data_IF_109324272214
#
_entry.id   IF_109324272214
#
_cell.length_a   1.000
_cell.length_b   1.000
_cell.length_c   1.000
_cell.angle_alpha   90.00
_cell.angle_beta   90.00
_cell.angle_gamma   90.00
#
_symmetry.space_group_name_H-M   'P 1'
#
loop_
_entity.id
_entity.type
_entity.pdbx_description
1 polymer ?
#
# COMPACT_ATOMS: atom_id res chain seq x y z
N UNK A 1 59.36 31.50 -13.80
CA UNK A 1 58.81 31.85 -15.51
C UNK A 1 58.71 30.08 -15.97
N UNK A 2 57.55 29.83 -16.54
CA UNK A 2 57.17 28.47 -17.24
C UNK A 2 55.98 27.34 -16.19
N UNK A 3 54.96 27.50 -16.24
CA UNK A 3 54.02 26.91 -17.34
C UNK A 3 53.96 25.83 -17.05
N UNK A 4 52.62 24.73 -16.77
CA UNK A 4 52.37 23.31 -16.43
C UNK A 4 50.86 23.49 -16.08
N UNK A 5 49.99 23.18 -17.06
CA UNK A 5 48.03 23.74 -16.83
C UNK A 5 47.53 22.88 -15.53
N UNK A 6 46.58 22.99 -15.53
CA UNK A 6 45.60 22.48 -14.90
C UNK A 6 44.71 21.07 -15.30
N UNK A 7 43.75 20.22 -15.01
CA UNK A 7 43.05 19.72 -14.87
C UNK A 7 41.35 19.79 -15.72
N UNK A 8 40.88 19.09 -16.29
CA UNK A 8 39.54 19.55 -17.27
C UNK A 8 38.96 19.03 -15.84
N UNK A 9 37.65 20.43 -15.21
CA UNK A 9 36.40 19.98 -15.23
C UNK A 9 34.97 19.76 -15.92
N UNK A 10 34.85 18.30 -16.00
CA UNK A 10 33.78 17.75 -16.57
C UNK A 10 32.86 18.70 -15.79
N UNK A 11 31.96 19.57 -16.52
CA UNK A 11 30.74 20.12 -16.50
C UNK A 11 29.20 19.08 -16.94
N UNK A 12 29.04 18.46 -16.40
CA UNK A 12 27.84 17.60 -17.06
C UNK A 12 26.37 18.74 -16.49
N UNK A 13 26.33 18.78 -18.01
CA UNK A 13 24.97 19.47 -18.25
C UNK A 13 23.70 18.48 -18.04
N UNK A 14 23.22 19.06 -17.06
CA UNK A 14 22.23 18.48 -16.29
C UNK A 14 20.81 19.09 -17.60
N UNK A 15 20.29 18.27 -18.63
CA UNK A 15 19.09 18.84 -19.15
C UNK A 15 17.86 18.96 -18.19
N UNK A 16 17.38 20.44 -17.71
CA UNK A 16 16.32 20.67 -17.20
C UNK A 16 14.93 20.31 -18.58
N UNK A 17 14.70 18.83 -18.45
CA UNK A 17 13.17 18.57 -19.00
C UNK A 17 12.04 19.42 -18.14
N UNK A 18 12.04 20.89 -18.74
CA UNK A 18 10.55 21.55 -18.26
C UNK A 18 9.80 20.94 -18.53
N UNK A 19 9.33 19.84 -17.53
CA UNK A 19 7.54 20.11 -17.54
C UNK A 19 6.71 20.81 -17.00
N UNK A 20 6.32 21.75 -17.86
CA UNK A 20 5.18 22.38 -17.85
C UNK A 20 4.16 21.57 -18.31
N UNK A 21 3.26 20.99 -17.34
CA UNK A 21 2.17 20.47 -17.76
C UNK A 21 0.87 20.99 -16.77
N UNK A 22 0.48 22.08 -17.91
CA UNK A 22 -0.61 23.07 -17.22
C UNK A 22 -1.65 21.53 -17.55
N UNK A 23 -2.48 21.78 -16.34
CA UNK A 23 -3.39 20.53 -15.95
C UNK A 23 -4.48 21.72 -16.53
N UNK A 24 -5.22 21.24 -17.54
CA UNK A 24 -6.24 21.81 -18.73
C UNK A 24 -7.17 20.58 -19.17
N UNK A 25 -7.60 19.98 -18.17
CA UNK A 25 -8.47 18.88 -17.86
C UNK A 25 -10.07 19.54 -17.45
N UNK A 26 -10.58 20.76 -18.90
CA UNK A 26 -11.81 21.22 -18.94
C UNK A 26 -13.08 20.08 -19.79
N UNK A 27 -13.67 20.04 -19.40
CA UNK A 27 -15.15 19.32 -20.03
C UNK A 27 -15.05 19.69 -21.50
N UNK A 28 -15.34 18.70 -22.47
CA UNK A 28 -15.88 18.99 -23.85
C UNK A 28 -16.50 17.98 -24.12
N UNK A 29 -18.14 18.85 -23.39
CA UNK A 29 -19.37 18.27 -24.02
C UNK A 29 -19.03 18.61 -25.98
N UNK A 30 -18.96 17.03 -26.53
CA UNK A 30 -19.31 18.05 -27.82
C UNK A 30 -20.35 17.26 -28.71
N UNK A 31 -21.48 17.97 -29.01
CA UNK A 31 -22.46 17.62 -29.41
C UNK A 31 -22.52 16.92 -30.74
N UNK A 32 -23.70 16.15 -31.13
CA UNK A 32 -24.11 15.30 -32.50
C UNK A 32 -24.15 16.47 -33.31
N UNK A 33 -23.32 16.00 -34.25
CA UNK A 33 -23.71 16.32 -36.23
C UNK A 33 -23.61 14.91 -37.09
N UNK A 34 -25.03 14.67 -37.13
CA UNK A 34 -25.17 13.64 -38.39
C UNK A 34 -25.03 14.12 -39.71
N UNK A 35 -23.81 13.95 -40.62
CA UNK A 35 -23.77 13.56 -42.08
C UNK A 35 -22.94 12.37 -42.49
N UNK A 36 -24.70 12.27 -43.40
CA UNK A 36 -24.46 10.96 -43.96
C UNK A 36 -24.29 11.11 -45.48
N UNK A 37 -23.52 10.09 -46.20
CA UNK A 37 -23.78 9.54 -47.51
C UNK A 37 -23.55 9.47 -48.47
N UNK A 38 -23.65 7.69 -48.80
CA UNK A 38 -23.56 7.57 -50.41
C UNK A 38 -21.42 6.81 -50.95
N UNK A 39 -21.42 6.27 -51.57
CA UNK A 39 -21.13 5.10 -51.93
C UNK A 39 -20.65 4.23 -53.54
N UNK A 40 -20.57 3.14 -53.51
CA UNK A 40 -19.79 2.27 -54.72
C UNK A 40 -18.25 1.75 -54.44
N UNK A 41 -18.05 0.41 -54.07
CA UNK A 41 -18.23 -0.65 -55.07
C UNK A 41 -17.26 -1.15 -55.70
N UNK A 42 -16.80 -2.31 -55.69
CA UNK A 42 -16.29 -3.12 -57.19
C UNK A 42 -15.98 -4.42 -55.53
N UNK A 43 -16.31 -5.68 -56.68
CA UNK A 43 -16.46 -6.93 -56.39
C UNK A 43 -14.93 -7.44 -56.90
N UNK A 44 -14.21 -8.55 -56.48
CA UNK A 44 -14.02 -9.59 -56.87
C UNK A 44 -13.87 -11.02 -56.37
N UNK A 45 -14.31 -12.24 -56.72
CA UNK A 45 -14.70 -13.40 -56.06
C UNK A 45 -13.56 -14.56 -56.04
N UNK A 46 -13.73 -15.67 -55.86
CA UNK A 46 -13.13 -17.31 -56.11
C UNK A 46 -12.01 -17.51 -55.20
N UNK A 47 -12.06 -18.94 -54.51
CA UNK A 47 -13.09 -19.73 -54.64
C UNK A 47 -12.95 -21.07 -53.82
N UNK A 48 -13.94 -22.05 -54.45
CA UNK A 48 -14.17 -23.03 -52.98
C UNK A 48 -13.46 -24.07 -52.95
N UNK A 49 -12.85 -24.71 -52.37
CA UNK A 49 -13.20 -26.77 -51.97
C UNK A 49 -13.25 -27.17 -50.36
N UNK A 50 -14.41 -27.88 -49.75
CA UNK A 50 -14.37 -29.02 -49.50
C UNK A 50 -13.57 -29.87 -49.49
N UNK A 51 -12.76 -30.98 -47.87
CA UNK A 51 -14.26 -31.52 -47.57
C UNK A 51 -14.04 -32.58 -46.28
N UNK A 52 -15.32 -33.00 -45.66
CA UNK A 52 -14.94 -33.51 -44.39
C UNK A 52 -14.78 -35.28 -44.57
N UNK A 53 -14.37 -35.52 -43.38
CA UNK A 53 -14.81 -37.06 -42.19
C UNK A 53 -14.01 -37.39 -41.33
N UNK A 54 -14.64 -37.47 -40.33
CA UNK A 54 -15.00 -38.46 -39.62
C UNK A 54 -13.72 -38.91 -39.15
N UNK A 55 -13.65 -39.25 -37.79
CA UNK A 55 -13.95 -39.91 -36.50
C UNK A 55 -14.16 -41.41 -36.36
N UNK A 56 -12.44 -42.07 -35.54
CA UNK A 56 -13.47 -43.27 -35.48
C UNK A 56 -12.62 -43.59 -34.14
N UNK A 57 -13.10 -44.56 -32.63
CA UNK A 57 -12.57 -44.73 -31.68
C UNK A 57 -12.25 -45.80 -31.45
N UNK A 58 -10.92 -46.30 -30.24
CA UNK A 58 -10.70 -47.29 -29.60
C UNK A 58 -10.61 -48.61 -29.79
N UNK A 59 -10.23 -50.02 -29.14
CA UNK A 59 -9.00 -50.30 -27.76
C UNK A 59 -8.55 -51.24 -28.15
N UNK A 60 -7.32 -51.86 -27.78
CA UNK A 60 -7.14 -52.78 -27.30
C UNK A 60 -6.01 -53.07 -26.52
N UNK A 61 -5.55 -54.32 -25.44
CA UNK A 61 -4.78 -54.69 -24.59
C UNK A 61 -3.31 -55.32 -25.04
N UNK A 62 -2.16 -55.44 -24.27
CA UNK A 62 -1.39 -56.11 -24.13
C UNK A 62 -0.26 -56.33 -23.10
N UNK A 63 -0.32 -57.11 -22.43
CA UNK A 63 0.57 -57.04 -21.35
C UNK A 63 2.72 -58.35 -21.69
N UNK A 64 2.81 -58.49 -20.89
CA UNK A 64 4.71 -57.95 -19.89
C UNK A 64 5.57 -58.01 -21.00
N UNK A 65 6.71 -57.66 -21.13
CA UNK A 65 8.06 -57.91 -20.90
C UNK A 65 9.34 -57.52 -20.04
N UNK A 66 9.77 -58.51 -18.80
CA UNK A 66 10.76 -58.55 -18.52
C UNK A 66 12.32 -57.61 -18.47
N UNK A 67 12.65 -57.07 -17.51
CA UNK A 67 14.16 -57.18 -16.71
C UNK A 67 15.26 -56.11 -17.76
N UNK A 68 15.50 -55.05 -16.44
CA UNK A 68 17.15 -54.87 -16.01
C UNK A 68 18.11 -55.13 -16.74
N UNK A 69 19.56 -53.96 -17.20
CA UNK A 69 20.04 -53.82 -16.04
C UNK A 69 20.49 -52.41 -15.43
N UNK A 70 20.58 -52.06 -14.25
CA UNK A 70 21.13 -50.81 -13.93
C UNK A 70 22.64 -50.56 -14.30
N UNK A 71 22.28 -49.13 -14.15
CA UNK A 71 24.07 -48.39 -14.67
C UNK A 71 24.06 -47.55 -13.27
N UNK A 72 24.84 -47.97 -11.99
CA UNK A 72 25.17 -46.92 -11.19
C UNK A 72 26.07 -45.70 -12.09
N UNK A 73 25.39 -44.47 -11.98
CA UNK A 73 25.81 -43.42 -12.23
C UNK A 73 25.95 -42.53 -10.23
N UNK A 74 26.89 -43.00 -10.02
CA UNK A 74 27.34 -41.82 -8.78
C UNK A 74 27.56 -40.86 -9.24
N UNK A 75 26.90 -39.71 -9.41
CA UNK A 75 27.49 -38.33 -9.43
C UNK A 75 27.10 -37.73 -8.20
N UNK A 76 28.96 -37.57 -7.47
CA UNK A 76 28.56 -36.57 -6.43
C UNK A 76 28.67 -35.38 -7.15
N UNK A 77 27.61 -34.43 -6.68
CA UNK A 77 27.20 -33.66 -7.09
C UNK A 77 28.39 -32.67 -5.38
N UNK A 78 28.96 -32.10 -6.12
CA UNK A 78 29.18 -30.47 -4.79
C UNK A 78 28.96 -29.63 -4.61
N UNK A 79 28.08 -30.08 -3.39
CA UNK A 79 27.05 -29.49 -2.66
C UNK A 79 28.12 -28.02 -2.32
N UNK A 80 27.81 -26.49 -2.94
CA UNK A 80 28.73 -25.55 -2.93
C UNK A 80 28.62 -24.96 -1.48
N UNK A 81 30.09 -25.07 -1.11
CA UNK A 81 30.29 -24.74 0.23
C UNK A 81 29.91 -22.99 0.83
N UNK A 82 28.82 -23.44 1.94
CA UNK A 82 28.11 -22.18 2.58
C UNK A 82 29.54 -21.76 3.37
N UNK A 83 29.60 -20.35 2.77
CA UNK A 83 31.10 -19.79 3.30
C UNK A 83 30.73 -20.02 4.99
N UNK A 84 31.40 -21.04 5.49
CA UNK A 84 31.30 -20.46 7.30
C UNK A 84 31.87 -19.36 7.72
N UNK A 85 31.18 -18.52 8.38
CA UNK A 85 31.07 -17.32 8.74
C UNK A 85 32.04 -17.83 10.50
N UNK A 86 33.12 -17.47 10.08
CA UNK A 86 33.66 -17.72 11.36
C UNK A 86 33.89 -16.31 12.16
N UNK A 87 34.07 -17.16 13.76
CA UNK A 87 33.64 -16.39 14.61
C UNK A 87 35.11 -15.96 14.88
N UNK A 88 35.18 -14.05 14.87
CA UNK A 88 36.63 -14.08 15.33
C UNK A 88 36.52 -12.68 16.41
N UNK A 89 37.22 -13.34 17.23
CA UNK A 89 37.62 -12.60 18.71
C UNK A 89 39.15 -11.45 18.75
N UNK A 90 37.91 -10.34 18.89
CA UNK A 90 38.80 -9.15 18.79
C UNK A 90 40.09 -8.75 19.88
N UNK A 91 40.95 -8.28 20.17
CA UNK A 91 42.18 -8.32 21.51
C UNK A 91 41.71 -7.64 22.37
N UNK A 92 40.75 -6.62 22.19
CA UNK A 92 39.13 -6.43 23.05
C UNK A 92 38.74 -7.29 23.80
N UNK A 93 38.14 -8.80 23.90
CA UNK A 93 37.40 -9.99 24.11
C UNK A 93 35.96 -9.87 23.54
N UNK A 94 36.35 -8.92 22.49
CA UNK A 94 34.31 -8.71 22.21
C UNK A 94 34.49 -9.69 20.13
N UNK A 95 33.30 -10.85 20.18
CA UNK A 95 33.09 -11.95 19.48
C UNK A 95 32.76 -11.18 18.36
N UNK A 96 33.16 -11.13 17.07
CA UNK A 96 32.41 -10.96 15.81
C UNK A 96 32.12 -12.02 15.31
N UNK A 97 30.57 -11.85 14.42
CA UNK A 97 30.34 -12.85 12.95
C UNK A 97 30.08 -11.52 12.11
N UNK A 98 30.58 -11.71 11.00
CA UNK A 98 30.87 -11.39 9.59
C UNK A 98 30.34 -9.78 9.48
N UNK A 99 31.78 -9.39 10.74
CA UNK A 99 32.05 -7.79 10.52
C UNK A 99 30.27 -7.69 11.44
N UNK A 100 29.83 -7.82 12.43
CA UNK A 100 28.63 -7.48 13.55
C UNK A 100 29.33 -7.71 14.54
N UNK A 101 29.63 -7.36 15.51
CA UNK A 101 29.31 -7.76 17.48
C UNK A 101 28.78 -8.34 17.75
N UNK A 102 29.24 -9.02 18.21
CA UNK A 102 28.18 -10.53 18.96
C UNK A 102 26.88 -10.01 19.98
N UNK A 103 27.63 -9.14 20.54
CA UNK A 103 26.94 -8.35 21.81
C UNK A 103 25.34 -7.24 21.53
N UNK A 104 25.38 -7.09 19.83
CA UNK A 104 24.24 -7.02 19.07
C UNK A 104 22.93 -8.31 19.27
N UNK A 105 23.39 -9.71 19.11
CA UNK A 105 22.91 -10.85 18.98
C UNK A 105 22.37 -10.96 20.64
N UNK A 106 21.21 -11.01 21.04
CA UNK A 106 20.51 -11.85 22.33
C UNK A 106 21.12 -12.67 22.29
N UNK A 107 21.66 -12.95 23.69
CA UNK A 107 22.04 -15.16 23.30
C UNK A 107 20.35 -15.66 23.31
N UNK A 108 19.88 -15.04 24.44
CA UNK A 108 18.21 -15.67 24.82
C UNK A 108 17.08 -15.01 24.11
N UNK A 109 16.57 -14.32 23.33
CA UNK A 109 15.56 -13.51 23.22
C UNK A 109 14.54 -14.08 23.53
N UNK A 110 14.24 -15.51 23.65
CA UNK A 110 13.08 -16.26 23.91
C UNK A 110 12.67 -16.75 25.68
N UNK A 111 13.87 -16.79 26.49
CA UNK A 111 14.21 -16.92 27.44
C UNK A 111 13.70 -16.09 28.69
N UNK A 112 13.94 -14.72 28.48
CA UNK A 112 13.46 -13.59 29.23
C UNK A 112 11.90 -13.54 29.08
N UNK A 113 10.68 -13.96 28.45
CA UNK A 113 9.76 -13.62 28.49
C UNK A 113 9.20 -15.26 29.44
N UNK A 114 9.56 -15.85 29.81
CA UNK A 114 9.59 -17.48 30.25
C UNK A 114 8.85 -17.20 31.99
N UNK A 115 9.56 -16.57 32.53
CA UNK A 115 9.26 -16.28 33.99
C UNK A 115 8.17 -15.50 34.68
N UNK A 116 7.16 -14.66 33.90
CA UNK A 116 6.30 -14.22 33.97
C UNK A 116 4.85 -15.06 34.74
N UNK A 117 5.09 -15.41 36.25
CA UNK A 117 4.26 -16.56 36.98
C UNK A 117 3.16 -16.07 36.85
N UNK A 118 2.27 -16.86 36.46
CA UNK A 118 0.59 -17.19 36.13
C UNK A 118 -0.18 -16.86 37.37
N UNK A 119 -0.95 -16.38 37.68
CA UNK A 119 -1.59 -15.95 38.87
C UNK A 119 -3.09 -16.56 38.20
N UNK A 120 -3.54 -17.69 38.58
CA UNK A 120 -4.32 -18.52 38.21
C UNK A 120 -5.65 -17.82 38.66
N UNK A 121 -6.70 -17.36 37.60
CA UNK A 121 -7.71 -16.62 38.12
C UNK A 121 -9.13 -18.00 37.70
N UNK A 122 -10.26 -18.12 38.68
CA UNK A 122 -11.32 -18.86 38.86
C UNK A 122 -11.83 -18.58 37.97
N UNK A 123 -12.96 -19.49 36.95
CA UNK A 123 -13.87 -19.35 35.83
C UNK A 123 -15.39 -18.53 36.89
N UNK A 124 -16.00 -17.91 36.34
CA UNK A 124 -17.13 -17.24 36.58
C UNK A 124 -17.84 -17.23 35.56
N UNK A 125 -18.67 -18.12 34.83
CA UNK A 125 -20.16 -17.80 33.53
C UNK A 125 -20.68 -16.83 33.87
N UNK A 126 -21.50 -16.34 32.90
CA UNK A 126 -22.87 -16.20 32.70
C UNK A 126 -22.81 -15.57 31.59
N UNK A 127 -23.40 -15.83 30.58
CA UNK A 127 -24.22 -15.93 29.27
C UNK A 127 -25.23 -15.33 29.56
N UNK A 128 -25.88 -14.15 28.49
CA UNK A 128 -27.13 -13.69 28.25
C UNK A 128 -27.17 -13.67 26.58
N UNK A 129 -27.81 -14.72 26.06
CA UNK A 129 -29.82 -14.49 25.79
C UNK A 129 -29.89 -13.86 25.04
N UNK A 130 -29.31 -13.75 23.02
CA UNK A 130 -30.33 -13.44 22.18
C UNK A 130 -31.32 -13.22 22.26
N UNK A 131 -32.08 -11.63 21.34
CA UNK A 131 -33.48 -11.42 21.32
C UNK A 131 -33.33 -11.54 19.98
N UNK A 132 -34.34 -12.00 19.22
CA UNK A 132 -34.26 -11.84 17.75
C UNK A 132 -35.52 -10.46 17.44
N UNK A 133 -35.46 -9.82 16.30
CA UNK A 133 -35.93 -8.41 15.92
C UNK A 133 -37.28 -8.64 15.64
N UNK A 134 -37.78 -7.18 15.49
CA UNK A 134 -38.80 -6.75 15.10
C UNK A 134 -39.36 -5.50 14.45
N UNK A 135 -40.04 -5.50 13.33
CA UNK A 135 -40.41 -4.30 12.65
C UNK A 135 -39.87 -3.55 12.36
N UNK A 136 -39.61 -3.65 10.79
CA UNK A 136 -39.58 -2.50 10.07
C UNK A 136 -40.76 -1.39 9.82
N UNK A 137 -40.76 -0.15 9.68
CA UNK A 137 -41.23 0.78 9.39
C UNK A 137 -40.98 1.36 8.02
N UNK A 138 -42.16 2.22 7.28
CA UNK A 138 -42.89 2.32 6.29
C UNK A 138 -41.40 3.68 5.19
N UNK A 139 -41.56 3.18 3.68
CA UNK A 139 -40.76 4.22 3.33
C UNK A 139 -41.71 5.60 2.56
N UNK A 140 -41.13 6.43 2.83
CA UNK A 140 -41.42 7.95 2.48
C UNK A 140 -41.14 7.82 0.90
N UNK A 141 -42.55 8.63 0.35
CA UNK A 141 -42.74 9.00 -0.96
C UNK A 141 -41.28 9.84 -1.51
N UNK A 142 -40.94 9.89 -2.63
CA UNK A 142 -40.27 11.32 -3.14
C UNK A 142 -40.81 11.93 -4.37
N UNK A 143 -40.81 13.60 -3.81
CA UNK A 143 -41.43 14.05 -4.33
C UNK A 143 -39.80 14.98 -5.29
N UNK A 144 -40.29 14.57 -7.17
CA UNK A 144 -39.40 15.42 -7.85
C UNK A 144 -40.03 16.98 -7.98
N UNK A 145 -38.44 18.01 -7.51
CA UNK A 145 -38.78 18.99 -7.93
C UNK A 145 -37.78 20.18 -7.58
N UNK A 146 -36.96 20.42 -8.80
CA UNK A 146 -36.81 22.44 -8.77
C UNK A 146 -35.16 22.11 -8.41
N UNK A 147 -34.53 22.96 -9.88
CA UNK A 147 -33.80 23.61 -10.45
C UNK A 147 -32.55 24.29 -9.35
N UNK A 148 -31.60 24.75 -10.41
CA UNK A 148 -30.24 25.27 -10.10
C UNK A 148 -28.90 24.73 -9.69
N UNK A 149 -27.47 25.46 -10.11
CA UNK A 149 -26.43 24.90 -10.01
C UNK A 149 -26.08 26.35 -8.76
N UNK A 150 -25.66 26.13 -7.82
CA UNK A 150 -25.23 27.27 -7.47
C UNK A 150 -23.34 27.23 -8.06
N UNK A 151 -23.00 28.34 -8.27
CA UNK A 151 -21.41 28.36 -8.67
C UNK A 151 -20.55 27.76 -7.42
N UNK A 152 -19.35 27.60 -8.39
CA UNK A 152 -18.30 26.92 -7.27
C UNK A 152 -17.77 27.71 -6.05
N UNK A 153 -17.80 27.61 -4.70
CA UNK A 153 -17.06 28.05 -4.09
C UNK A 153 -16.85 26.84 -2.59
N UNK A 154 -16.15 26.12 -3.58
CA UNK A 154 -15.45 24.54 -2.75
C UNK A 154 -15.46 25.38 -1.12
N UNK A 155 -16.47 25.14 -0.06
CA UNK A 155 -16.15 25.74 1.24
C UNK A 155 -14.76 24.67 1.79
N UNK A 156 -13.74 25.64 2.60
CA UNK A 156 -12.64 24.85 3.37
C UNK A 156 -13.60 23.75 3.93
N UNK A 157 -12.70 22.50 3.62
CA UNK A 157 -12.90 21.53 4.07
C UNK A 157 -12.93 21.55 5.65
N UNK A 158 -13.27 21.45 6.47
CA UNK A 158 -13.74 21.21 7.81
C UNK A 158 -12.20 20.89 8.44
N UNK A 159 -11.88 21.68 9.17
CA UNK A 159 -10.60 21.42 9.92
C UNK A 159 -10.38 20.39 10.31
N UNK A 160 -9.70 18.76 10.15
CA UNK A 160 -9.72 17.57 10.58
C UNK A 160 -9.17 17.54 11.85
N UNK A 161 -9.19 17.01 13.12
CA UNK A 161 -8.30 17.07 14.25
C UNK A 161 -7.82 15.63 14.06
N UNK A 162 -6.31 15.95 13.06
CA UNK A 162 -5.45 14.87 13.09
C UNK A 162 -4.86 14.67 14.18
N UNK A 163 -4.70 15.10 15.54
CA UNK A 163 -4.07 14.71 16.85
C UNK A 163 -4.98 14.01 17.15
N UNK A 164 -6.30 14.18 17.10
CA UNK A 164 -7.20 12.82 18.18
C UNK A 164 -7.81 11.54 17.20
N UNK A 165 -7.18 11.58 15.65
CA UNK A 165 -7.49 10.43 14.56
C UNK A 165 -5.90 9.34 15.11
N UNK A 166 -4.81 10.14 15.07
CA UNK A 166 -3.56 9.51 15.53
C UNK A 166 -2.61 10.20 16.00
N UNK A 167 -1.53 9.55 16.52
CA UNK A 167 -0.75 9.95 17.38
C UNK A 167 0.32 10.56 15.73
N UNK A 168 1.09 11.43 16.46
CA UNK A 168 2.62 11.52 15.41
C UNK A 168 3.42 10.49 15.55
N UNK A 169 3.68 9.84 16.68
CA UNK A 169 4.48 8.53 16.74
C UNK A 169 3.93 7.67 16.15
N UNK A 170 2.29 7.07 15.85
CA UNK A 170 1.86 6.10 14.87
C UNK A 170 2.05 6.29 13.33
N UNK A 171 2.16 7.52 12.96
CA UNK A 171 2.09 7.83 11.43
C UNK A 171 3.70 7.64 11.46
N UNK A 172 4.91 8.40 12.21
CA UNK A 172 6.32 7.93 12.18
C UNK A 172 6.68 6.29 11.98
N UNK A 173 6.10 5.62 12.99
CA UNK A 173 5.99 4.23 12.65
C UNK A 173 5.58 3.53 11.65
N UNK A 174 4.71 4.22 10.59
CA UNK A 174 4.09 3.32 9.79
C UNK A 174 4.91 4.26 8.63
N UNK A 175 5.36 5.19 8.36
CA UNK A 175 6.52 5.85 7.58
C UNK A 175 7.88 4.82 7.77
N UNK A 176 7.99 4.79 9.15
CA UNK A 176 9.21 3.51 9.19
C UNK A 176 9.13 2.18 8.53
N UNK A 177 7.76 1.22 8.83
CA UNK A 177 7.41 0.13 8.07
C UNK A 177 7.63 0.44 6.28
N UNK A 178 7.00 1.59 5.93
CA UNK A 178 7.35 1.73 5.02
C UNK A 178 8.16 1.92 3.89
N UNK A 179 8.97 2.46 4.47
CA UNK A 179 10.71 2.98 4.55
C UNK A 179 11.15 1.63 4.77
N UNK A 180 11.06 0.52 5.22
CA UNK A 180 11.78 -0.84 5.60
C UNK A 180 11.49 -1.50 3.79
N UNK A 181 10.30 -1.59 4.14
CA UNK A 181 9.90 -2.07 2.75
C UNK A 181 10.64 -1.87 1.52
N UNK A 182 10.40 -0.33 1.39
CA UNK A 182 10.52 0.22 0.27
C UNK A 182 12.26 -0.05 0.00
N UNK A 183 13.36 -0.14 0.93
CA UNK A 183 14.68 0.18 1.27
C UNK A 183 14.90 -1.78 0.81
N UNK A 184 14.12 -2.42 1.57
CA UNK A 184 14.17 -4.08 0.84
C UNK A 184 14.01 -4.37 -0.41
N UNK A 185 12.85 -3.75 -1.26
CA UNK A 185 12.24 -4.08 -2.74
C UNK A 185 13.47 -3.13 -3.86
N UNK A 186 13.69 -1.90 -3.09
CA UNK A 186 15.06 -1.16 -4.04
C UNK A 186 16.62 -1.73 -4.10
N UNK A 187 16.87 -2.63 -3.39
CA UNK A 187 17.53 -3.21 -3.44
C UNK A 187 18.75 -3.47 -4.77
N UNK A 188 17.92 -4.25 -5.56
CA UNK A 188 18.01 -4.31 -6.67
C UNK A 188 17.04 -4.58 -7.96
N UNK A 189 17.30 -4.32 -9.43
CA UNK A 189 16.76 -4.13 -10.21
C UNK A 189 15.60 -5.51 -10.05
N UNK A 190 16.31 -6.44 -9.54
CA UNK A 190 15.71 -8.05 -9.85
C UNK A 190 14.39 -7.70 -8.57
N UNK A 191 14.71 -7.80 -7.42
CA UNK A 191 13.64 -7.19 -6.44
C UNK A 191 12.33 -6.41 -6.71
N UNK A 192 13.20 -5.35 -7.56
CA UNK A 192 12.05 -4.51 -7.70
C UNK A 192 10.90 -4.74 -9.09
N UNK A 193 11.54 -5.06 -9.87
CA UNK A 193 11.05 -6.35 -11.02
C UNK A 193 9.62 -6.94 -10.32
N UNK A 194 10.13 -7.60 -8.92
CA UNK A 194 8.75 -8.44 -9.15
C UNK A 194 8.11 -7.73 -8.04
N UNK A 195 8.60 -6.76 -7.70
CA UNK A 195 7.82 -6.20 -6.04
C UNK A 195 7.02 -4.68 -6.54
N UNK A 196 7.19 -4.57 -8.28
CA UNK A 196 6.81 -2.84 -8.95
C UNK A 196 5.60 -2.52 -8.05
N UNK A 197 4.32 -3.48 -7.72
CA UNK A 197 3.20 -2.63 -7.68
C UNK A 197 3.23 -2.10 -5.92
N UNK A 198 4.11 -2.79 -5.24
CA UNK A 198 4.10 -2.82 -4.30
C UNK A 198 4.60 -1.76 -3.64
N UNK A 199 5.66 -1.18 -4.51
CA UNK A 199 6.88 0.22 -4.57
C UNK A 199 5.78 1.12 -5.11
N UNK A 200 4.56 1.12 -5.64
CA UNK A 200 3.90 1.88 -6.00
C UNK A 200 3.19 2.50 -5.47
N UNK A 201 2.50 1.23 -4.58
CA UNK A 201 1.61 1.24 -3.23
C UNK A 201 1.99 2.20 -2.12
N UNK A 202 3.54 1.98 -1.99
CA UNK A 202 4.02 2.27 -0.44
C UNK A 202 4.60 3.44 -0.55
N UNK A 203 5.17 3.68 -2.20
CA UNK A 203 5.26 5.35 -2.35
C UNK A 203 4.24 6.40 -2.19
N UNK A 204 2.69 5.89 -2.84
CA UNK A 204 2.01 6.28 -2.59
C UNK A 204 1.47 7.21 -1.23
N UNK A 205 1.27 5.81 -0.68
CA UNK A 205 1.11 5.65 1.09
C UNK A 205 1.67 6.22 1.77
N UNK A 206 3.33 6.56 1.51
CA UNK A 206 4.74 7.38 2.01
C UNK A 206 4.16 8.80 1.78
N UNK A 207 3.57 8.99 0.90
CA UNK A 207 3.40 10.79 -0.09
C UNK A 207 2.25 10.94 0.93
N UNK A 208 1.08 10.43 0.80
CA UNK A 208 -0.15 10.77 1.89
C UNK A 208 0.01 10.72 3.79
N UNK A 209 1.09 9.68 4.36
CA UNK A 209 1.06 9.96 5.53
C UNK A 209 2.08 11.05 5.77
N UNK A 210 2.77 11.19 4.96
CA UNK A 210 3.87 13.10 5.05
C UNK A 210 2.62 14.05 4.80
N UNK A 211 1.62 13.80 4.15
CA UNK A 211 0.52 15.20 3.70
C UNK A 211 0.03 15.36 5.00
N UNK A 212 -0.21 14.33 5.75
CA UNK A 212 -1.14 13.99 6.75
C UNK A 212 0.09 14.25 8.30
N UNK A 213 0.92 14.60 8.36
CA UNK A 213 2.21 14.37 9.22
C UNK A 213 2.44 16.15 9.10
N UNK A 214 2.79 16.84 7.88
CA UNK A 214 2.69 18.32 7.76
C UNK A 214 1.50 18.77 8.37
N UNK A 215 0.27 18.47 8.26
CA UNK A 215 -1.12 19.18 8.89
C UNK A 215 -1.43 18.75 10.00
N UNK A 216 -0.34 17.74 11.00
CA UNK A 216 -0.87 17.52 11.90
C UNK A 216 -0.18 18.51 13.32
N UNK A 217 -0.93 18.54 14.05
CA UNK A 217 -0.56 19.98 15.29
C UNK A 217 1.04 19.36 16.12
N UNK A 218 1.13 18.05 16.23
CA UNK A 218 2.30 18.13 17.48
C UNK A 218 3.59 18.04 16.51
N UNK A 219 4.43 17.77 17.21
CA UNK A 219 6.20 18.40 16.79
C UNK A 219 6.78 16.46 16.86
N UNK A 220 7.67 17.14 15.61
CA UNK A 220 8.13 15.19 15.67
C UNK A 220 9.70 15.61 14.50
N UNK A 221 10.53 14.68 14.47
CA UNK A 221 11.79 14.86 13.77
C UNK A 221 12.14 15.16 12.33
N UNK A 222 10.87 14.61 11.33
CA UNK A 222 11.03 15.28 10.64
C UNK A 222 9.88 15.99 9.33
N UNK A 223 9.32 16.39 10.60
CA UNK A 223 8.17 17.05 10.55
C UNK A 223 8.04 18.29 9.66
N UNK A 224 9.04 19.32 10.16
CA UNK A 224 8.98 20.52 9.50
C UNK A 224 10.11 20.46 7.87
N UNK A 225 10.49 18.67 7.44
CA UNK A 225 10.22 18.56 6.35
C UNK A 225 9.45 17.82 5.66
N UNK A 226 8.33 17.64 6.33
CA UNK A 226 7.46 16.67 5.73
C UNK A 226 6.53 17.45 4.26
N UNK A 227 6.90 18.09 3.66
CA UNK A 227 6.21 18.58 2.24
C UNK A 227 7.74 17.84 1.74
N UNK A 228 8.25 17.88 1.64
CA UNK A 228 9.57 17.19 0.88
C UNK A 228 9.22 15.66 0.91
N UNK A 229 9.32 15.32 2.19
CA UNK A 229 8.89 13.92 2.21
C UNK A 229 7.62 13.30 1.34
N UNK A 230 6.67 13.99 1.56
CA UNK A 230 5.02 13.74 0.92
C UNK A 230 5.87 13.97 -1.29
N UNK A 231 6.69 15.20 -1.15
CA UNK A 231 7.03 14.99 -2.58
C UNK A 231 7.83 14.00 -3.28
N UNK A 232 9.02 13.75 -2.42
CA UNK A 232 9.71 12.26 -2.86
C UNK A 232 8.82 10.98 -2.23
N UNK A 233 7.70 10.84 -1.95
CA UNK A 233 7.05 9.59 -1.94
C UNK A 233 6.29 9.72 -2.85
N UNK A 234 5.53 10.71 -3.85
CA UNK A 234 4.94 10.80 -4.77
C UNK A 234 5.44 10.52 -6.20
N UNK A 235 6.95 11.09 -6.12
CA UNK A 235 7.61 10.89 -7.04
C UNK A 235 8.55 9.10 -6.99
N UNK A 236 8.31 8.49 -6.12
CA UNK A 236 8.39 6.79 -5.93
C UNK A 236 7.39 6.29 -6.37
N UNK A 237 5.89 6.72 -6.23
CA UNK A 237 4.72 6.31 -7.03
C UNK A 237 5.05 6.62 -8.19
N UNK A 238 5.12 7.73 -8.93
CA UNK A 238 5.43 7.94 -10.27
C UNK A 238 5.99 7.26 -11.44
N UNK A 239 7.24 6.89 -10.25
CA UNK A 239 8.50 6.67 -11.26
C UNK A 239 8.60 4.86 -10.99
N UNK A 240 7.46 4.40 -9.98
CA UNK A 240 7.64 2.65 -10.05
C UNK A 240 6.82 2.39 -10.82
N UNK A 241 6.14 2.90 -11.74
CA UNK A 241 4.53 2.61 -12.59
C UNK A 241 5.17 1.27 -13.00
N UNK A 242 6.77 0.78 -13.74
CA UNK A 242 6.76 -0.46 -14.65
C UNK A 242 8.14 -0.62 -14.24
N UNK A 243 8.41 -2.12 -14.75
CA UNK A 243 9.59 -2.93 -14.79
C UNK A 243 10.72 -2.35 -15.28
N UNK A 244 12.04 -2.57 -14.91
CA UNK A 244 13.67 -2.50 -15.69
C UNK A 244 14.13 -1.46 -14.85
N UNK A 245 15.50 -1.43 -15.33
CA UNK A 245 16.77 -0.49 -15.03
C UNK A 245 16.50 0.80 -14.60
N UNK A 246 15.97 1.46 -15.58
CA UNK A 246 15.61 2.81 -15.76
C UNK A 246 14.74 2.89 -14.47
N UNK A 247 13.84 2.30 -14.36
CA UNK A 247 12.84 2.61 -13.51
C UNK A 247 12.66 2.47 -11.94
N UNK A 248 13.90 1.23 -12.21
CA UNK A 248 14.00 1.34 -10.97
C UNK A 248 15.58 2.36 -10.29
N UNK A 249 16.05 2.85 -11.38
CA UNK A 249 17.27 3.72 -10.81
C UNK A 249 16.48 5.27 -10.48
N UNK A 250 15.44 5.34 -11.48
CA UNK A 250 14.26 6.62 -10.94
C UNK A 250 13.71 6.50 -9.59
N UNK A 251 13.28 4.98 -9.80
CA UNK A 251 12.35 5.31 -8.22
C UNK A 251 13.36 5.43 -7.01
N UNK A 252 14.71 4.75 -7.12
CA UNK A 252 15.44 4.58 -6.15
C UNK A 252 16.09 5.92 -5.41
N UNK A 253 16.67 7.31 -6.76
CA UNK A 253 16.51 8.00 -6.51
C UNK A 253 15.82 9.06 -5.54
N UNK A 254 14.29 9.45 -5.53
CA UNK A 254 13.95 10.25 -4.96
C UNK A 254 13.76 9.06 -3.20
N UNK A 255 13.69 8.25 -3.80
CA UNK A 255 13.64 7.39 -2.40
C UNK A 255 15.14 7.43 -1.49
N UNK A 256 16.08 7.10 -1.57
CA UNK A 256 17.33 8.05 -1.08
C UNK A 256 17.21 8.99 -0.16
N UNK A 257 16.65 10.12 -1.18
CA UNK A 257 16.76 11.27 -0.89
C UNK A 257 15.61 11.58 0.36
N UNK A 258 14.80 10.79 -0.04
CA UNK A 258 13.38 10.36 1.46
C UNK A 258 13.72 10.09 2.83
N UNK A 259 14.96 9.09 2.73
CA UNK A 259 15.87 8.61 3.58
C UNK A 259 16.43 9.79 4.32
N UNK A 260 17.47 10.44 3.64
CA UNK A 260 18.09 11.54 3.98
C UNK A 260 17.32 12.83 4.95
N UNK A 261 15.69 12.77 4.23
CA UNK A 261 15.36 13.95 4.98
C UNK A 261 15.01 13.68 6.07
N UNK A 262 13.95 12.35 5.92
CA UNK A 262 13.89 11.68 6.97
C UNK A 262 14.52 11.45 8.21
N UNK A 263 15.88 11.19 7.89
CA UNK A 263 16.79 11.24 8.78
C UNK A 263 17.19 12.61 9.70
N UNK A 264 16.81 13.67 9.26
CA UNK A 264 17.28 15.14 9.53
C UNK A 264 18.63 15.24 8.58
N UNK A 265 18.80 14.83 7.51
CA UNK A 265 19.76 15.86 6.65
C UNK A 265 18.57 16.77 5.69
N UNK A 266 19.91 17.60 5.19
CA UNK A 266 19.36 18.85 4.08
C UNK A 266 18.30 18.14 3.13
N UNK A 267 17.27 18.83 3.15
CA UNK A 267 15.87 18.67 2.19
C UNK A 267 16.81 18.77 0.64
N UNK A 268 16.08 17.95 -1.04
CA UNK A 268 16.15 18.35 -1.85
C UNK A 268 16.34 19.70 -2.44
N UNK A 269 17.17 20.38 -3.39
CA UNK A 269 17.13 21.81 -3.81
C UNK A 269 16.34 21.69 -4.52
N UNK A 270 14.82 21.16 -4.45
CA UNK A 270 13.45 21.60 -5.11
C UNK A 270 12.33 22.76 -4.55
N UNK A 271 11.85 22.89 -4.98
CA UNK A 271 10.61 24.11 -4.68
C UNK A 271 9.34 23.45 -4.62
N UNK A 272 9.39 22.75 -3.42
CA UNK A 272 7.88 21.81 -3.07
C UNK A 272 6.78 23.15 -2.44
N UNK A 273 5.47 23.02 -3.52
CA UNK A 273 4.22 24.09 -3.05
C UNK A 273 3.72 23.63 -1.13
N UNK A 274 3.52 24.40 -0.59
CA UNK A 274 3.07 24.14 0.46
C UNK A 274 1.76 24.10 0.58
N UNK A 275 0.62 24.35 -0.19
CA UNK A 275 -0.48 23.82 -0.43
C UNK A 275 -0.43 23.16 -0.99
N UNK A 276 -1.64 22.13 -1.02
CA UNK A 276 -1.96 20.83 -1.54
C UNK A 276 -3.33 20.45 -1.25
N UNK A 277 -4.02 19.86 -2.63
CA UNK A 277 -4.72 19.13 -1.82
C UNK A 277 -4.59 17.24 -1.85
N UNK A 278 -5.24 16.72 -1.03
CA UNK A 278 -5.19 15.72 -1.08
C UNK A 278 -5.09 14.37 -2.12
N UNK A 279 -6.09 14.54 -3.01
CA UNK A 279 -6.51 13.66 -4.81
C UNK A 279 -5.02 14.03 -5.30
N UNK A 280 -4.17 15.13 -4.91
CA UNK A 280 -2.71 14.86 -5.82
C UNK A 280 -2.10 14.50 -5.43
N UNK A 281 -2.00 13.88 -4.45
CA UNK A 281 -0.71 12.81 -3.46
C UNK A 281 -1.46 11.84 -3.10
N UNK A 282 -2.34 11.59 -2.57
CA UNK A 282 -3.24 10.26 -2.44
C UNK A 282 -4.01 9.48 -3.44
N UNK A 283 -3.74 8.67 -4.33
CA UNK A 283 -4.57 8.06 -4.97
C UNK A 283 -5.10 6.94 -4.63
N UNK A 284 -6.54 7.04 -4.51
CA UNK A 284 -7.64 5.98 -3.57
C UNK A 284 -7.40 4.57 -4.26
N UNK A 285 -7.12 4.33 -5.28
CA UNK A 285 -6.68 3.05 -5.94
C UNK A 285 -5.05 2.53 -4.72
N UNK A 286 -4.77 2.73 -4.75
CA UNK A 286 -3.27 2.75 -3.79
C UNK A 286 -3.46 2.83 -2.36
N UNK A 287 -4.06 3.46 -2.36
CA UNK A 287 -4.34 3.48 -0.55
C UNK A 287 -5.54 2.18 -0.69
N UNK A 288 -6.39 1.90 -0.70
CA UNK A 288 -7.60 0.84 -1.04
C UNK A 288 -6.40 -0.15 -1.42
N UNK A 289 -5.69 -0.43 -1.82
CA UNK A 289 -4.58 -1.58 -2.00
C UNK A 289 -3.90 -1.68 -0.57
N UNK A 290 -3.36 -0.67 -0.03
CA UNK A 290 -3.11 -1.15 1.07
C UNK A 290 -4.09 -1.14 2.09
N UNK A 291 -4.65 -0.33 2.21
CA UNK A 291 -5.80 -0.95 2.83
C UNK A 291 -5.82 -2.37 3.03
N UNK A 292 -6.32 -2.77 2.18
CA UNK A 292 -6.60 -4.59 1.74
C UNK A 292 -5.92 -5.25 2.60
N UNK A 293 -4.43 -4.56 2.19
CA UNK A 293 -3.05 -5.60 2.41
C UNK A 293 -3.11 -5.95 4.17
N UNK A 294 -3.56 -4.16 4.82
CA UNK A 294 -3.20 -4.20 6.07
C UNK A 294 -4.50 -4.76 6.64
N UNK A 295 -6.46 -4.48 6.12
CA UNK A 295 -7.07 -5.20 6.64
C UNK A 295 -7.14 -7.08 6.89
N UNK A 296 -6.20 -7.41 5.91
CA UNK A 296 -6.12 -8.94 5.81
C UNK A 296 -5.43 -9.24 6.87
N UNK A 297 -4.23 -8.37 6.99
CA UNK A 297 -3.24 -8.89 7.88
C UNK A 297 -3.60 -8.77 9.25
N UNK A 298 -4.54 -7.86 9.98
CA UNK A 298 -5.19 -7.51 10.70
C UNK A 298 -6.36 -8.76 11.23
N UNK A 299 -6.93 -9.93 10.31
CA UNK A 299 -8.17 -10.46 10.50
C UNK A 299 -7.52 -11.76 10.67
N UNK A 300 -6.34 -12.13 10.09
CA UNK A 300 -5.41 -13.57 9.69
C UNK A 300 -4.20 -13.48 11.17
N UNK A 301 -3.92 -12.31 11.46
CA UNK A 301 -2.64 -12.76 12.70
C UNK A 301 -3.19 -12.11 14.16
N UNK A 302 -4.66 -11.46 14.13
CA UNK A 302 -5.10 -10.74 15.34
C UNK A 302 -6.58 -11.82 15.66
N UNK A 303 -6.46 -12.98 15.34
CA UNK A 303 -7.52 -13.82 15.56
C UNK A 303 -7.90 -14.72 16.80
N UNK A 304 -7.01 -14.63 17.77
CA UNK A 304 -7.39 -15.09 19.32
C UNK A 304 -6.08 -14.01 20.08
N UNK A 305 -7.14 -14.01 21.32
CA UNK A 305 -6.93 -12.90 22.56
C UNK A 305 -4.81 -13.04 22.79
N UNK A 306 -4.21 -14.34 22.59
CA UNK A 306 -3.05 -14.45 22.47
C UNK A 306 -1.94 -13.44 21.92
N UNK A 307 -2.89 -13.52 20.71
CA UNK A 307 -2.44 -12.72 19.51
C UNK A 307 -2.44 -11.61 19.30
N UNK A 308 -3.35 -10.75 19.67
CA UNK A 308 -3.83 -9.65 19.94
C UNK A 308 -2.64 -9.25 21.10
N UNK A 309 -2.21 -9.75 22.68
CA UNK A 309 -1.36 -9.73 23.25
C UNK A 309 -0.10 -9.80 22.46
N UNK A 310 0.32 -10.49 21.69
CA UNK A 310 1.49 -10.62 21.61
C UNK A 310 2.29 -9.69 20.14
N UNK A 311 0.96 -9.17 19.56
CA UNK A 311 1.02 -7.95 18.65
C UNK A 311 0.37 -7.04 18.52
N UNK A 312 0.27 -6.61 20.02
CA UNK A 312 -0.60 -5.33 20.32
C UNK A 312 -0.43 -4.51 19.67
N UNK A 313 0.86 -3.91 19.51
CA UNK A 313 1.38 -2.64 19.03
C UNK A 313 1.46 -2.47 17.86
N UNK A 314 0.96 -3.50 16.97
CA UNK A 314 1.18 -3.71 15.52
C UNK A 314 -0.33 -3.22 14.78
N UNK A 315 -1.64 -4.67 15.98
CA UNK A 315 -3.18 -4.20 16.07
C UNK A 315 -3.56 -2.62 15.92
N UNK A 316 -2.59 -1.92 16.79
CA UNK A 316 -3.16 -0.28 17.48
C UNK A 316 -2.66 0.10 16.12
N UNK A 317 -1.19 0.16 15.42
CA UNK A 317 -0.69 0.71 14.52
C UNK A 317 -1.51 0.78 13.24
N UNK A 318 -2.08 -0.43 12.99
CA UNK A 318 -2.36 -1.21 11.79
C UNK A 318 -4.18 0.06 11.54
N UNK A 319 -4.66 -0.69 12.72
CA UNK A 319 -6.15 -0.46 12.70
C UNK A 319 -6.34 1.51 12.53
N UNK A 320 -5.36 2.53 13.42
CA UNK A 320 -5.08 3.40 13.65
C UNK A 320 -4.88 4.18 11.68
N UNK A 321 -3.78 3.21 11.19
CA UNK A 321 -3.56 4.19 10.26
C UNK A 321 -4.66 3.88 9.09
N UNK A 322 -5.70 2.55 9.00
CA UNK A 322 -6.82 2.68 8.22
C UNK A 322 -7.42 3.61 8.84
N UNK A 323 -7.66 4.13 9.95
CA UNK A 323 -8.60 5.39 9.95
C UNK A 323 -8.37 6.37 9.34
N UNK A 324 -7.03 6.81 9.51
CA UNK A 324 -6.41 7.82 8.77
C UNK A 324 -6.71 7.82 7.38
N UNK A 325 -6.07 7.14 6.77
CA UNK A 325 -6.57 6.96 5.01
C UNK A 325 -7.96 6.96 4.79
N UNK A 326 -9.08 6.24 5.81
CA UNK A 326 -10.17 6.49 5.58
C UNK A 326 -10.73 7.83 5.49
N UNK A 327 -10.00 8.73 6.63
CA UNK A 327 -9.65 10.37 7.05
C UNK A 327 -9.62 11.04 5.62
N UNK A 328 -8.52 10.76 4.95
CA UNK A 328 -8.02 11.20 3.96
C UNK A 328 -8.99 11.66 2.43
N UNK A 329 -9.83 9.58 2.68
CA UNK A 329 -10.95 10.22 0.94
C UNK A 329 -12.07 10.88 1.43
N UNK A 330 -12.27 11.43 2.94
CA UNK A 330 -13.43 12.04 2.76
C UNK A 330 -12.96 13.70 2.13
N UNK A 331 -12.01 13.67 1.96
CA UNK A 331 -11.56 15.69 1.72
C UNK A 331 -12.48 15.88 0.06
N UNK A 332 -12.79 16.70 -0.14
CA UNK A 332 -13.65 17.32 -0.84
C UNK A 332 -13.48 17.24 -2.16
N UNK A 333 -12.38 17.31 -2.72
CA UNK A 333 -11.77 17.09 -3.56
C UNK A 333 -12.14 15.49 -4.45
N UNK A 334 -12.32 14.25 -3.56
CA UNK A 334 -12.30 12.95 -3.89
C UNK A 334 -13.48 12.69 -4.68
N UNK A 335 -13.78 11.56 -5.65
CA UNK A 335 -14.62 11.47 -6.44
C UNK A 335 -15.49 10.81 -5.87
N UNK A 336 -16.60 11.48 -5.40
CA UNK A 336 -17.76 10.90 -4.67
C UNK A 336 -17.91 11.20 -3.41
N UNK A 337 -16.98 12.75 -3.29
CA UNK A 337 -16.62 13.27 -1.90
C UNK A 337 -18.27 14.51 -1.37
N UNK A 338 -19.07 14.72 -2.73
CA UNK A 338 -19.77 15.35 -2.84
C UNK A 338 -21.17 14.12 -2.62
N UNK A 339 -21.10 12.79 -2.49
CA UNK A 339 -22.10 11.72 -1.97
C UNK A 339 -22.04 11.43 -0.40
N UNK A 340 -23.33 11.71 0.23
CA UNK A 340 -23.76 11.56 1.60
C UNK A 340 -23.50 10.38 1.94
N UNK A 341 -23.63 9.22 1.08
CA UNK A 341 -23.76 7.88 0.94
C UNK A 341 -22.20 7.24 1.03
N UNK A 342 -21.34 8.00 0.41
CA UNK A 342 -20.01 7.48 0.49
C UNK A 342 -19.78 8.42 1.81
N UNK A 343 -19.89 9.32 1.95
CA UNK A 343 -19.65 10.19 3.13
C UNK A 343 -19.66 9.15 4.39
N UNK A 344 -20.88 8.87 4.69
CA UNK A 344 -21.33 8.05 5.62
C UNK A 344 -20.54 6.38 5.61
N UNK A 345 -20.30 5.34 4.62
CA UNK A 345 -19.88 4.25 4.97
C UNK A 345 -18.31 4.45 4.94
N UNK A 346 -17.49 5.93 4.32
CA UNK A 346 -16.19 6.12 4.58
C UNK A 346 -16.21 6.53 6.81
N UNK A 347 -17.02 7.29 7.14
CA UNK A 347 -17.18 7.15 8.65
C UNK A 347 -17.48 6.33 9.45
N UNK A 348 -18.17 4.95 8.92
CA UNK A 348 -18.36 3.77 9.47
C UNK A 348 -16.70 3.16 9.47
N UNK A 349 -16.19 3.17 8.42
CA UNK A 349 -15.16 2.88 7.72
C UNK A 349 -13.79 2.91 9.25
N UNK A 350 -13.93 4.62 9.34
CA UNK A 350 -13.34 5.09 9.96
C UNK A 350 -13.38 4.95 11.70
N UNK A 351 -14.90 5.15 11.76
CA UNK A 351 -15.29 4.66 13.40
C UNK A 351 -14.82 3.47 13.63
N UNK A 352 -15.31 2.34 12.95
CA UNK A 352 -14.98 1.23 13.21
C UNK A 352 -13.36 0.83 13.28
N UNK A 353 -12.50 1.12 12.57
CA UNK A 353 -10.98 1.11 12.63
C UNK A 353 -10.48 1.95 14.27
N UNK A 354 -11.11 3.12 14.14
CA UNK A 354 -10.66 3.82 15.79
C UNK A 354 -11.48 2.55 17.22
N UNK A 355 -12.47 2.29 17.20
CA UNK A 355 -12.89 1.17 17.87
C UNK A 355 -12.14 0.13 18.00
N UNK A 356 -11.36 -0.46 16.33
CA UNK A 356 -10.55 -1.57 16.84
C UNK A 356 -9.40 -1.04 17.23
N UNK A 357 -8.59 0.16 16.82
CA UNK A 357 -7.64 0.49 17.85
C UNK A 357 -7.21 0.57 19.17
N UNK A 358 -8.85 1.46 19.86
CA UNK A 358 -9.28 1.10 20.95
C UNK A 358 -9.18 0.21 21.98
N UNK A 359 -9.96 -0.77 21.21
CA UNK A 359 -9.90 -2.45 21.63
C UNK A 359 -8.96 -2.68 21.74
N UNK A 360 -7.71 -2.97 20.84
CA UNK A 360 -6.29 -3.50 21.38
C UNK A 360 -5.57 -2.91 22.48
N UNK A 361 -5.90 -1.49 22.18
CA UNK A 361 -5.18 -0.92 23.21
C UNK A 361 -5.68 -1.47 24.84
N UNK A 362 -6.70 -1.88 24.86
CA UNK A 362 -7.75 -2.28 26.10
C UNK A 362 -7.28 -3.78 25.93
N UNK A 363 -6.63 -4.76 25.09
CA UNK A 363 -6.68 -5.65 25.03
C UNK A 363 -7.95 -6.72 25.02
N UNK A 364 -9.00 -6.21 24.76
CA UNK A 364 -10.03 -6.31 24.18
C UNK A 364 -10.47 -7.23 23.20
N UNK A 365 -10.29 -8.58 23.14
CA UNK A 365 -10.56 -8.96 21.85
C UNK A 365 -11.60 -8.98 21.36
N UNK A 366 -12.53 -9.64 22.30
CA UNK A 366 -13.92 -9.12 21.77
C UNK A 366 -14.64 -8.15 20.60
N UNK A 367 -14.14 -7.22 21.85
CA UNK A 367 -14.64 -5.55 21.05
C UNK A 367 -13.59 -5.50 19.98
N UNK A 368 -12.56 -6.00 19.97
CA UNK A 368 -11.72 -5.86 18.40
C UNK A 368 -12.02 -6.78 17.77
N UNK A 369 -12.73 -7.75 17.54
CA UNK A 369 -13.57 -8.67 16.54
C UNK A 369 -14.61 -8.13 16.46
N UNK A 370 -15.60 -7.68 17.07
CA UNK A 370 -16.69 -6.99 16.77
C UNK A 370 -16.34 -5.46 15.77
N UNK A 371 -15.19 -4.86 15.79
CA UNK A 371 -15.09 -3.69 15.17
C UNK A 371 -14.37 -4.22 14.15
N UNK A 372 -13.54 -5.26 13.99
CA UNK A 372 -12.99 -5.58 12.96
C UNK A 372 -14.05 -5.96 11.74
N UNK A 373 -15.06 -6.59 12.20
CA UNK A 373 -16.65 -7.18 11.92
C UNK A 373 -17.31 -6.12 11.05
N UNK A 374 -17.57 -4.68 11.94
CA UNK A 374 -17.94 -3.89 11.54
C UNK A 374 -17.53 -3.37 10.43
N UNK A 375 -15.99 -2.75 9.94
CA UNK A 375 -14.86 -2.47 9.28
C UNK A 375 -15.24 -3.29 7.68
N UNK A 376 -15.68 -4.75 7.86
CA UNK A 376 -15.68 -6.02 7.09
C UNK A 376 -16.97 -5.32 6.28
N UNK A 377 -17.84 -5.16 6.86
CA UNK A 377 -19.18 -4.75 6.73
C UNK A 377 -19.35 -3.55 5.80
N UNK A 378 -18.60 -2.41 5.79
CA UNK A 378 -18.71 -1.55 4.96
C UNK A 378 -17.86 -1.79 3.69
N UNK A 379 -16.81 -2.50 3.20
CA UNK A 379 -16.25 -2.85 2.37
C UNK A 379 -17.22 -3.65 1.05
N UNK A 380 -17.96 -4.30 1.04
CA UNK A 380 -18.49 -4.77 0.37
C UNK A 380 -19.69 -3.87 -0.45
N UNK A 381 -20.32 -3.19 0.48
CA UNK A 381 -21.42 -2.28 -0.04
C UNK A 381 -20.78 -1.06 -1.07
N UNK A 382 -19.45 -0.16 -0.34
CA UNK A 382 -19.35 0.36 -0.76
C UNK A 382 -18.63 0.45 -2.23
N UNK A 383 -17.90 -0.87 -2.41
CA UNK A 383 -17.30 -1.60 -3.20
C UNK A 383 -18.82 -1.49 -4.52
N UNK A 384 -19.66 -2.06 -4.30
CA UNK A 384 -20.39 -2.41 -4.98
C UNK A 384 -21.25 -1.23 -5.86
N UNK A 385 -21.01 0.35 -5.06
CA UNK A 385 -21.78 1.49 -5.58
C UNK A 385 -20.05 2.38 -6.04
N UNK A 386 -19.17 2.38 -5.17
CA UNK A 386 -18.14 3.28 -5.42
C UNK A 386 -17.04 2.80 -6.18
N UNK A 387 -16.72 2.02 -6.23
CA UNK A 387 -15.57 1.18 -6.73
C UNK A 387 -16.08 1.57 -8.40
N UNK A 388 -15.98 2.71 -9.12
CA UNK A 388 -16.01 2.98 -10.54
C UNK A 388 -15.44 1.72 -11.28
N UNK A 389 -16.40 0.91 -11.81
CA UNK A 389 -16.14 0.18 -13.03
C UNK A 389 -15.23 1.09 -14.21
N UNK A 390 -14.12 1.04 -13.92
CA UNK A 390 -12.96 1.52 -14.85
C UNK A 390 -12.52 0.08 -14.68
N UNK A 391 -12.50 -0.28 -16.06
CA UNK A 391 -12.00 -1.35 -16.93
C UNK A 391 -10.13 -1.15 -17.14
N UNK A 392 -9.82 -0.40 -16.29
CA UNK A 392 -8.57 0.32 -16.52
C UNK A 392 -7.50 0.43 -15.44
N UNK A 393 -7.91 -0.92 -14.49
CA UNK A 393 -6.94 -0.74 -13.12
C UNK A 393 -5.86 -1.85 -13.65
#
# INVERSE_FOLDING_TARGET
MSRGDPFPLFSGRINAMLFSRTADRRHRTGALASVGLFVVGAAWLIGCSSDADKQDAQPASGEPTAADPQSDRSSTADEPATPKTEMVTHQDGTKWIGGIPYDVYFDRPLEEYRDMTLVAATPGSTNPEMADPADEPAAPENGDDSTDPPADDASPSEDVDWAALASLDVLFEEATQIRNRLNTNLQTVATYNREVKLVVTDGNVLATLAAVVEKHPGEGSWKENAKFVRYLGYEIYLNGGTTGRSNFEATKEPFEQALTVMSGGAPPDVEVEDEFYFPDVADRAELMKHIDTNFGWLRSNINTESRLQEEKAAAIRVATVLAVLGQVMTAADFDSADNPEYQSMLKEFIDGNRAAATAAEAENFPELEAAVARVNNTCTPCHNKFRTNASDF
#
